data_IF_330037213743
#
_entry.id   IF_330037213743
#
_cell.length_a   1.000
_cell.length_b   1.000
_cell.length_c   1.000
_cell.angle_alpha   90.00
_cell.angle_beta   90.00
_cell.angle_gamma   90.00
#
_symmetry.space_group_name_H-M   'P 1'
#
loop_
_entity.id
_entity.type
_entity.pdbx_description
1 polymer ?
#
# COMPACT_ATOMS: atom_id res chain seq x y z
N UNK A 1 40.32 -11.68 26.35
CA UNK A 1 41.55 -12.84 26.40
C UNK A 1 41.26 -14.32 25.52
N UNK A 2 41.74 -14.33 24.63
CA UNK A 2 41.47 -15.55 23.83
C UNK A 2 41.98 -16.90 24.50
N UNK A 3 41.22 -17.70 25.21
CA UNK A 3 41.32 -19.27 25.01
C UNK A 3 40.66 -20.09 23.76
N UNK A 4 41.46 -21.26 23.26
CA UNK A 4 41.08 -22.01 22.10
C UNK A 4 41.35 -23.22 22.72
N UNK A 5 40.35 -24.59 21.98
CA UNK A 5 40.79 -25.82 21.68
C UNK A 5 40.40 -26.93 22.78
N UNK A 6 39.34 -27.40 22.59
CA UNK A 6 39.45 -29.23 22.85
C UNK A 6 38.78 -29.59 21.94
N UNK A 7 39.31 -30.22 21.02
CA UNK A 7 38.62 -31.57 19.65
C UNK A 7 38.68 -32.35 20.64
N UNK A 8 37.79 -33.40 20.58
CA UNK A 8 37.75 -34.82 20.50
C UNK A 8 36.54 -35.35 20.17
N UNK A 9 36.86 -35.97 18.58
CA UNK A 9 36.56 -37.71 18.35
C UNK A 9 34.86 -37.93 18.25
N UNK A 10 33.83 -38.03 17.55
CA UNK A 10 32.97 -38.95 16.75
C UNK A 10 32.43 -39.69 15.62
N UNK A 11 33.10 -39.91 14.67
CA UNK A 11 32.89 -40.09 13.11
C UNK A 11 31.85 -41.72 13.54
N UNK A 12 30.54 -41.84 13.37
CA UNK A 12 29.90 -42.73 13.18
C UNK A 12 29.03 -42.73 11.39
N UNK A 13 30.02 -43.13 10.44
CA UNK A 13 28.87 -43.73 9.10
C UNK A 13 29.21 -45.20 9.42
N UNK A 14 27.69 -45.69 9.37
CA UNK A 14 27.13 -47.01 8.72
C UNK A 14 25.40 -46.71 8.65
N UNK A 15 24.93 -47.13 7.19
CA UNK A 15 25.61 -47.80 6.29
C UNK A 15 24.16 -48.33 5.33
N UNK A 16 23.46 -48.14 4.81
CA UNK A 16 22.79 -49.21 3.44
C UNK A 16 21.78 -49.70 3.75
N UNK A 17 20.56 -50.03 3.01
CA UNK A 17 20.18 -50.83 2.25
C UNK A 17 18.73 -51.22 2.32
N UNK A 18 17.99 -50.78 1.33
CA UNK A 18 17.31 -51.58 0.80
C UNK A 18 15.98 -51.62 0.98
N UNK A 19 14.26 -51.95 0.27
CA UNK A 19 14.51 -52.25 -1.42
C UNK A 19 12.86 -52.07 -1.44
N UNK A 20 12.51 -51.87 -2.66
CA UNK A 20 11.00 -52.25 -3.10
C UNK A 20 9.38 -51.21 -2.93
N UNK A 21 9.35 -50.44 -3.60
CA UNK A 21 8.75 -50.96 -5.00
C UNK A 21 7.36 -51.49 -6.18
N UNK A 22 7.18 -50.01 -6.26
CA UNK A 22 6.24 -49.91 -7.35
C UNK A 22 4.48 -50.99 -7.74
N UNK A 23 3.99 -50.90 -8.46
CA UNK A 23 3.18 -49.35 -8.51
C UNK A 23 1.58 -50.14 -9.29
N UNK A 24 0.73 -49.56 -9.68
CA UNK A 24 -0.57 -50.04 -10.62
C UNK A 24 -1.53 -48.90 -11.02
N UNK A 25 -1.29 -48.33 -12.49
CA UNK A 25 -2.15 -48.21 -12.96
C UNK A 25 -3.50 -48.54 -13.52
N UNK A 26 -4.04 -48.31 -13.51
CA UNK A 26 -5.76 -48.73 -14.43
C UNK A 26 -6.11 -47.29 -15.27
N UNK A 27 -6.62 -46.69 -16.16
CA UNK A 27 -6.25 -47.78 -17.50
C UNK A 27 -7.68 -46.87 -18.45
N UNK A 28 -6.85 -46.34 -19.66
CA UNK A 28 -7.89 -45.39 -20.50
C UNK A 28 -8.16 -46.62 -21.16
N UNK A 29 -9.81 -46.11 -22.02
CA UNK A 29 -10.08 -47.14 -23.10
C UNK A 29 -11.32 -45.33 -23.91
N UNK A 30 -11.26 -45.26 -24.75
CA UNK A 30 -12.12 -44.27 -25.95
C UNK A 30 -13.06 -45.45 -26.07
N UNK A 31 -13.77 -45.13 -27.20
CA UNK A 31 -14.11 -43.86 -28.12
C UNK A 31 -15.54 -43.49 -28.32
N UNK A 32 -15.82 -42.50 -29.08
CA UNK A 32 -16.91 -41.72 -29.91
C UNK A 32 -18.16 -42.46 -30.56
N UNK A 33 -19.00 -42.04 -30.72
CA UNK A 33 -20.66 -41.52 -31.15
C UNK A 33 -20.91 -40.06 -31.40
N UNK A 34 -20.60 -39.73 -33.04
CA UNK A 34 -21.75 -39.20 -33.62
C UNK A 34 -22.68 -38.93 -33.24
N UNK A 35 -22.97 -37.72 -33.77
CA UNK A 35 -24.30 -36.97 -34.07
C UNK A 35 -24.54 -35.83 -34.91
N UNK A 36 -25.03 -35.70 -36.05
CA UNK A 36 -24.50 -34.76 -37.06
C UNK A 36 -25.03 -33.09 -36.81
N UNK A 37 -24.02 -32.08 -37.35
CA UNK A 37 -24.76 -31.30 -38.43
C UNK A 37 -25.93 -30.76 -38.93
N UNK A 38 -25.98 -29.44 -38.61
CA UNK A 38 -27.16 -28.67 -39.80
C UNK A 38 -26.35 -27.35 -39.85
N UNK A 39 -26.29 -27.12 -40.69
CA UNK A 39 -26.34 -25.15 -40.89
C UNK A 39 -27.53 -24.26 -41.06
N UNK A 40 -26.81 -22.98 -40.60
CA UNK A 40 -27.57 -21.78 -41.61
C UNK A 40 -26.84 -20.70 -41.02
N UNK A 41 -25.81 -19.90 -42.21
CA UNK A 41 -25.72 -18.55 -42.69
C UNK A 41 -26.71 -17.98 -42.32
N UNK A 42 -26.27 -16.47 -42.20
CA UNK A 42 -26.34 -15.58 -43.94
C UNK A 42 -25.32 -14.16 -43.54
N UNK A 43 -24.72 -14.38 -45.22
CA UNK A 43 -23.86 -13.11 -45.18
C UNK A 43 -24.03 -11.97 -45.62
N UNK A 44 -22.94 -11.06 -45.38
CA UNK A 44 -23.43 -9.32 -45.48
C UNK A 44 -22.46 -9.60 -47.03
N UNK A 45 -22.26 -8.36 -47.49
CA UNK A 45 -23.06 -6.95 -47.69
C UNK A 45 -22.99 -6.90 -49.73
N UNK A 46 -23.69 -6.19 -50.65
CA UNK A 46 -22.56 -4.67 -50.82
C UNK A 46 -23.20 -3.16 -51.03
N UNK A 47 -22.86 -2.23 -50.75
CA UNK A 47 -22.58 -0.79 -51.31
C UNK A 47 -23.81 -0.21 -51.84
N UNK A 48 -23.54 1.55 -51.65
CA UNK A 48 -22.67 2.49 -52.19
C UNK A 48 -23.29 3.59 -52.07
N UNK A 49 -22.58 4.37 -51.35
CA UNK A 49 -22.35 5.96 -51.68
C UNK A 49 -22.97 6.99 -51.84
N UNK A 50 -22.43 8.36 -51.53
CA UNK A 50 -22.68 9.87 -52.12
C UNK A 50 -23.88 10.85 -51.27
N UNK A 51 -23.47 12.08 -51.08
CA UNK A 51 -22.32 13.06 -51.03
C UNK A 51 -22.62 14.07 -50.44
N UNK A 52 -21.31 15.10 -50.49
CA UNK A 52 -21.67 16.66 -50.44
C UNK A 52 -21.69 17.28 -48.77
N UNK A 53 -20.99 18.23 -48.55
CA UNK A 53 -20.29 19.41 -48.14
C UNK A 53 -20.70 20.35 -48.61
N UNK A 54 -21.27 21.47 -48.42
CA UNK A 54 -20.54 22.38 -47.95
C UNK A 54 -21.63 23.52 -46.69
N UNK A 55 -21.17 24.03 -45.66
CA UNK A 55 -21.73 25.52 -45.89
C UNK A 55 -21.18 26.37 -44.45
N UNK A 56 -20.05 26.94 -44.25
CA UNK A 56 -19.87 28.17 -43.16
C UNK A 56 -20.40 29.45 -43.77
N UNK A 57 -20.50 30.75 -43.06
CA UNK A 57 -20.58 30.81 -41.75
C UNK A 57 -21.82 31.75 -41.75
N UNK A 58 -22.13 32.21 -40.10
CA UNK A 58 -21.72 33.69 -40.06
C UNK A 58 -21.15 34.20 -38.39
N UNK A 59 -20.49 35.08 -39.09
CA UNK A 59 -19.48 35.57 -37.70
C UNK A 59 -20.76 36.31 -36.61
N UNK A 60 -20.69 35.88 -35.73
CA UNK A 60 -20.37 36.92 -34.34
C UNK A 60 -19.35 37.84 -33.41
N UNK A 61 -19.48 38.75 -34.86
CA UNK A 61 -18.38 40.22 -34.23
C UNK A 61 -19.21 40.66 -32.86
N UNK A 62 -18.42 40.32 -31.78
CA UNK A 62 -18.17 41.22 -30.54
C UNK A 62 -16.73 42.06 -30.48
N UNK A 63 -16.67 42.83 -31.41
CA UNK A 63 -15.62 43.90 -30.81
C UNK A 63 -16.16 44.62 -30.46
N UNK A 64 -15.53 45.36 -29.42
CA UNK A 64 -15.91 46.69 -28.72
C UNK A 64 -15.58 46.04 -26.94
N UNK A 65 -14.58 46.07 -26.54
CA UNK A 65 -13.13 47.36 -25.54
C UNK A 65 -14.07 47.59 -24.45
N UNK A 66 -12.84 47.44 -23.74
CA UNK A 66 -12.29 48.33 -22.69
C UNK A 66 -13.11 49.13 -21.70
N UNK A 67 -13.28 49.06 -20.53
CA UNK A 67 -11.96 49.82 -20.17
C UNK A 67 -12.45 50.00 -18.62
N UNK A 68 -11.63 50.16 -17.90
CA UNK A 68 -11.23 50.44 -16.25
C UNK A 68 -10.56 49.44 -15.49
N UNK A 69 -9.19 49.84 -15.68
CA UNK A 69 -7.92 49.41 -14.92
C UNK A 69 -8.45 49.88 -13.18
N UNK A 70 -8.23 48.96 -12.66
CA UNK A 70 -8.53 49.02 -11.34
C UNK A 70 -6.91 48.71 -10.63
N UNK A 71 -6.56 48.93 -9.67
CA UNK A 71 -5.31 48.36 -9.86
C UNK A 71 -5.04 46.76 -8.86
N UNK A 72 -4.08 46.22 -9.70
CA UNK A 72 -3.90 44.56 -9.53
C UNK A 72 -4.10 44.33 -7.77
N UNK A 73 -5.37 44.32 -7.34
CA UNK A 73 -5.75 43.66 -6.18
C UNK A 73 -4.89 42.10 -6.08
N UNK A 74 -3.94 41.55 -5.93
CA UNK A 74 -2.60 40.38 -5.46
C UNK A 74 -4.13 39.73 -5.54
N UNK A 75 -4.34 38.97 -6.64
CA UNK A 75 -5.24 37.17 -6.63
C UNK A 75 -4.91 36.75 -5.55
N UNK A 76 -5.47 36.49 -4.60
CA UNK A 76 -4.86 35.23 -3.84
C UNK A 76 -5.34 33.81 -4.01
N UNK A 77 -4.54 33.74 -5.44
CA UNK A 77 -4.61 32.31 -5.88
C UNK A 77 -4.01 31.02 -4.46
N UNK A 78 -4.54 30.62 -4.04
CA UNK A 78 -4.39 29.38 -3.34
C UNK A 78 -3.94 27.82 -3.83
N UNK A 79 -3.13 27.55 -4.06
CA UNK A 79 -2.69 26.08 -4.59
C UNK A 79 -3.61 24.91 -4.00
N UNK A 80 -4.47 24.40 -4.71
CA UNK A 80 -4.66 23.27 -4.64
C UNK A 80 -4.29 22.11 -5.35
N UNK A 81 -5.04 20.67 -4.49
CA UNK A 81 -4.68 19.41 -5.43
C UNK A 81 -6.08 18.79 -6.11
N UNK A 82 -6.25 17.71 -6.97
CA UNK A 82 -7.37 17.39 -7.42
C UNK A 82 -7.63 16.41 -6.43
N UNK A 83 -8.23 15.39 -5.68
CA UNK A 83 -8.17 14.07 -5.22
C UNK A 83 -9.24 13.01 -5.47
N UNK A 84 -10.03 13.31 -6.63
CA UNK A 84 -10.34 12.24 -7.74
C UNK A 84 -10.00 11.74 -8.92
N UNK A 85 -9.94 10.52 -9.56
CA UNK A 85 -9.53 10.48 -10.98
C UNK A 85 -10.56 10.59 -11.78
N UNK A 86 -10.37 11.67 -12.98
CA UNK A 86 -10.90 12.00 -14.23
C UNK A 86 -12.32 13.22 -13.42
N UNK A 87 -11.69 14.01 -12.51
CA UNK A 87 -12.49 14.60 -12.02
C UNK A 87 -13.25 16.09 -13.31
N UNK A 88 -14.62 16.21 -13.39
CA UNK A 88 -15.12 17.32 -14.11
C UNK A 88 -14.62 19.07 -13.95
N UNK A 89 -14.00 19.39 -14.61
CA UNK A 89 -13.91 20.92 -14.85
C UNK A 89 -15.08 21.15 -15.79
N UNK A 90 -15.75 21.98 -15.10
CA UNK A 90 -17.16 22.97 -16.13
C UNK A 90 -16.87 24.26 -16.53
N UNK A 91 -18.35 24.56 -17.12
CA UNK A 91 -17.90 26.28 -17.68
C UNK A 91 -19.04 26.62 -16.86
N UNK A 92 -19.66 25.95 -15.65
CA UNK A 92 -20.72 26.84 -14.17
C UNK A 92 -20.52 25.87 -12.90
N UNK A 93 -20.69 26.46 -11.99
CA UNK A 93 -21.25 25.56 -10.93
C UNK A 93 -22.60 24.80 -10.58
N UNK A 94 -22.35 23.54 -11.83
CA UNK A 94 -23.53 22.86 -12.00
C UNK A 94 -23.24 21.69 -12.27
N UNK A 95 -23.52 20.56 -11.71
CA UNK A 95 -23.68 19.01 -12.21
C UNK A 95 -23.78 18.56 -13.37
N UNK A 96 -24.46 19.43 -14.02
CA UNK A 96 -25.40 19.04 -15.35
C UNK A 96 -24.69 20.02 -16.33
N UNK A 97 -24.11 21.17 -16.11
CA UNK A 97 -23.00 21.89 -17.39
C UNK A 97 -22.22 21.23 -17.89
N UNK A 98 -21.84 21.75 -18.80
CA UNK A 98 -20.66 21.01 -19.72
C UNK A 98 -19.50 21.11 -19.27
N UNK A 99 -18.96 19.82 -19.94
CA UNK A 99 -17.28 19.63 -19.47
C UNK A 99 -16.21 20.09 -20.31
N UNK A 100 -15.30 20.94 -19.40
CA UNK A 100 -14.14 21.46 -20.90
C UNK A 100 -13.09 20.65 -20.34
N UNK A 101 -13.06 20.20 -19.15
CA UNK A 101 -11.88 19.12 -19.36
C UNK A 101 -12.15 18.25 -18.25
N UNK A 102 -11.19 17.11 -18.14
CA UNK A 102 -11.19 15.88 -17.17
C UNK A 102 -9.70 16.40 -16.08
N UNK A 103 -9.70 16.09 -14.81
CA UNK A 103 -8.75 16.17 -13.94
C UNK A 103 -8.61 15.28 -12.99
N UNK A 104 -7.21 14.67 -13.32
CA UNK A 104 -7.12 13.48 -12.19
C UNK A 104 -6.43 13.57 -10.98
N UNK A 105 -6.17 12.41 -10.39
CA UNK A 105 -5.84 12.53 -9.06
C UNK A 105 -4.54 13.24 -8.99
N UNK A 106 -4.08 13.90 -8.20
CA UNK A 106 -2.72 14.82 -7.78
C UNK A 106 -2.48 15.83 -8.83
N UNK A 107 -3.84 16.20 -9.52
CA UNK A 107 -3.30 17.17 -10.64
C UNK A 107 -3.19 18.77 -9.48
N UNK A 108 -2.39 19.80 -9.66
CA UNK A 108 -2.54 20.73 -9.42
C UNK A 108 -2.68 21.70 -10.11
N UNK A 109 -3.98 22.58 -9.20
CA UNK A 109 -4.78 23.56 -9.62
C UNK A 109 -4.47 25.27 -8.89
N UNK A 110 -4.96 26.54 -9.46
CA UNK A 110 -4.79 27.09 -8.53
C UNK A 110 -6.37 27.65 -7.63
N UNK A 111 -6.80 28.09 -7.16
CA UNK A 111 -8.07 28.00 -6.37
C UNK A 111 -8.01 29.76 -6.93
N UNK A 112 -9.10 29.81 -7.78
CA UNK A 112 -9.57 31.68 -7.63
C UNK A 112 -10.47 32.18 -6.79
N UNK A 113 -11.47 30.96 -6.71
CA UNK A 113 -13.04 31.47 -5.80
C UNK A 113 -13.47 30.11 -5.45
N UNK A 114 -14.21 29.98 -4.27
CA UNK A 114 -14.33 28.74 -3.32
C UNK A 114 -15.51 29.21 -2.55
N UNK A 115 -16.76 28.25 -3.42
CA UNK A 115 -17.73 28.15 -2.37
C UNK A 115 -18.03 26.73 -1.61
N UNK A 116 -19.33 27.05 -0.71
CA UNK A 116 -19.27 25.18 -0.06
C UNK A 116 -19.61 24.48 -0.72
N UNK A 117 -19.84 24.39 -2.50
CA UNK A 117 -20.09 23.36 -3.13
C UNK A 117 -19.10 23.48 -4.13
N UNK A 118 -19.20 24.48 -4.46
CA UNK A 118 -18.24 24.83 -6.39
C UNK A 118 -16.93 25.52 -5.71
N UNK A 119 -15.91 24.80 -6.90
CA UNK A 119 -14.99 26.01 -6.49
C UNK A 119 -14.71 26.50 -7.77
N UNK A 120 -14.21 27.71 -8.21
CA UNK A 120 -13.22 28.07 -9.82
C UNK A 120 -11.82 28.08 -9.14
N UNK A 121 -11.32 26.96 -10.28
CA UNK A 121 -10.21 26.94 -10.53
C UNK A 121 -9.33 26.82 -11.73
N UNK A 122 -8.09 27.42 -11.89
CA UNK A 122 -7.02 27.65 -13.01
C UNK A 122 -6.04 26.18 -12.71
N UNK A 123 -6.39 25.16 -14.22
CA UNK A 123 -5.49 24.35 -14.11
C UNK A 123 -3.93 24.89 -14.68
N UNK A 124 -2.82 24.87 -13.98
CA UNK A 124 -1.69 24.77 -13.85
C UNK A 124 -0.96 24.79 -15.34
N UNK A 125 -1.42 23.80 -15.98
CA UNK A 125 -0.61 23.05 -16.94
C UNK A 125 -1.47 23.42 -18.15
N UNK A 126 -2.82 23.60 -18.02
CA UNK A 126 -3.46 24.08 -19.66
C UNK A 126 -3.46 25.01 -19.60
N UNK A 127 -3.77 25.76 -18.42
CA UNK A 127 -4.21 27.21 -18.11
C UNK A 127 -5.63 27.63 -18.37
N UNK A 128 -6.64 25.80 -18.03
CA UNK A 128 -8.01 26.17 -18.50
C UNK A 128 -8.87 26.43 -17.65
N UNK A 129 -9.43 27.39 -16.84
CA UNK A 129 -10.27 27.72 -16.17
C UNK A 129 -11.43 27.41 -16.30
N UNK A 130 -12.56 27.08 -14.81
CA UNK A 130 -13.93 26.17 -14.74
C UNK A 130 -13.75 25.84 -13.50
N UNK A 131 -15.37 25.44 -13.06
CA UNK A 131 -15.82 24.79 -12.11
C UNK A 131 -15.40 23.31 -11.54
N UNK A 132 -14.88 23.25 -10.25
CA UNK A 132 -15.14 21.93 -9.69
C UNK A 132 -15.67 21.64 -8.55
N UNK A 133 -16.24 20.35 -8.24
CA UNK A 133 -17.27 20.26 -6.95
C UNK A 133 -15.64 20.74 -5.93
N UNK A 134 -15.66 21.41 -4.55
CA UNK A 134 -15.03 21.78 -3.79
C UNK A 134 -14.56 20.58 -3.20
N UNK A 135 -15.07 19.52 -2.62
CA UNK A 135 -14.83 18.38 -2.63
C UNK A 135 -13.62 17.43 -2.86
N UNK A 136 -13.71 17.98 -4.62
CA UNK A 136 -12.69 17.19 -5.25
C UNK A 136 -10.97 18.14 -4.84
N UNK A 137 -11.19 19.30 -4.21
CA UNK A 137 -10.08 19.67 -4.00
C UNK A 137 -9.28 19.79 -2.35
N UNK A 138 -8.35 19.41 -2.15
CA UNK A 138 -7.50 19.10 -0.83
C UNK A 138 -6.16 19.90 -1.02
N UNK A 139 -6.31 20.78 0.29
CA UNK A 139 -4.80 21.69 0.36
C UNK A 139 -3.71 20.76 0.53
N UNK A 140 -2.76 20.25 -0.41
CA UNK A 140 -1.33 19.55 -0.21
C UNK A 140 -1.76 18.81 -0.79
N UNK A 141 -0.58 18.01 -1.77
CA UNK A 141 -0.39 16.70 -2.30
C UNK A 141 -0.72 15.91 -1.34
N UNK A 142 -1.80 14.66 -1.69
CA UNK A 142 -2.03 13.42 -0.63
C UNK A 142 -0.57 12.83 -0.09
N UNK A 143 0.55 13.23 -0.33
CA UNK A 143 2.01 12.74 -0.37
C UNK A 143 2.76 13.80 0.65
N UNK A 144 1.74 14.67 1.50
CA UNK A 144 2.26 15.57 2.41
C UNK A 144 1.64 16.19 3.11
N UNK A 145 0.57 15.42 3.66
CA UNK A 145 -0.41 15.80 5.01
C UNK A 145 -0.09 14.55 5.97
N UNK A 146 1.21 14.43 6.16
CA UNK A 146 1.46 13.02 7.61
C UNK A 146 1.79 13.92 8.31
N UNK A 147 1.43 15.10 8.49
CA UNK A 147 2.20 16.27 9.58
C UNK A 147 0.95 17.25 10.17
N UNK A 148 0.14 16.52 10.93
CA UNK A 148 -0.88 17.45 11.86
C UNK A 148 -1.53 16.63 12.40
N UNK A 149 -1.60 15.28 13.05
CA UNK A 149 -1.97 15.33 14.34
C UNK A 149 -0.96 14.81 15.50
N UNK A 150 -1.02 15.52 16.83
CA UNK A 150 -0.28 15.01 17.95
C UNK A 150 0.02 13.58 17.88
N UNK A 151 1.04 12.89 17.07
CA UNK A 151 1.78 11.70 17.83
C UNK A 151 2.94 11.32 17.61
N UNK A 152 3.87 11.73 18.53
CA UNK A 152 5.09 11.30 18.90
C UNK A 152 5.20 10.26 18.75
N UNK A 153 6.89 9.56 18.76
CA UNK A 153 7.49 10.01 17.96
C UNK A 153 8.59 8.77 16.56
N UNK A 154 8.68 9.47 15.24
CA UNK A 154 9.56 8.81 14.89
C UNK A 154 10.40 9.54 13.57
N UNK A 155 11.30 10.34 14.66
CA UNK A 155 13.04 10.47 13.72
C UNK A 155 13.77 9.59 14.54
N UNK A 156 13.85 8.77 13.36
CA UNK A 156 15.04 7.33 13.43
C UNK A 156 16.52 8.58 13.94
N UNK A 157 17.10 8.03 14.81
CA UNK A 157 18.67 8.03 15.18
C UNK A 157 19.33 7.09 13.93
N UNK A 158 20.70 7.27 13.98
CA UNK A 158 21.85 6.12 13.02
C UNK A 158 20.89 4.42 12.85
N UNK A 159 21.53 3.73 12.00
CA UNK A 159 21.11 2.37 12.28
C UNK A 159 21.75 1.69 13.88
N UNK A 160 21.41 1.79 14.48
CA UNK A 160 21.19 1.41 15.66
C UNK A 160 19.83 0.33 15.87
N UNK A 161 19.76 -0.94 16.66
CA UNK A 161 18.78 -1.96 16.54
C UNK A 161 17.54 -1.16 16.97
N UNK A 162 16.83 -1.86 15.87
CA UNK A 162 15.24 -1.22 16.23
C UNK A 162 14.80 -1.94 17.72
N UNK A 163 14.16 -1.05 18.64
CA UNK A 163 13.63 -1.24 20.06
C UNK A 163 12.57 -3.10 19.81
N UNK A 164 12.08 -3.52 18.86
CA UNK A 164 11.66 -4.14 18.75
C UNK A 164 12.40 -5.87 18.58
N UNK A 165 14.18 -5.40 18.10
CA UNK A 165 15.25 -6.49 17.78
C UNK A 165 15.60 -6.57 19.03
N UNK A 166 15.93 -5.92 20.15
CA UNK A 166 16.63 -5.29 20.79
C UNK A 166 15.67 -6.44 21.67
N UNK A 167 14.61 -6.21 22.05
CA UNK A 167 13.76 -6.71 23.03
C UNK A 167 13.85 -8.35 22.78
N UNK A 168 13.55 -8.73 21.46
CA UNK A 168 13.80 -10.27 20.92
C UNK A 168 15.23 -10.90 21.53
N UNK A 169 16.43 -10.47 21.27
CA UNK A 169 17.55 -10.40 21.49
C UNK A 169 17.62 -10.88 22.92
N UNK A 170 17.04 -9.66 23.83
CA UNK A 170 17.35 -9.98 25.02
C UNK A 170 16.15 -10.95 25.52
N UNK A 171 15.20 -11.81 25.22
CA UNK A 171 14.53 -12.48 25.70
C UNK A 171 15.12 -13.53 25.17
N UNK A 172 15.43 -13.64 23.73
CA UNK A 172 16.35 -14.90 23.45
C UNK A 172 17.59 -15.51 23.92
N UNK A 173 18.50 -14.25 24.69
CA UNK A 173 19.86 -14.88 25.16
C UNK A 173 19.11 -14.95 26.81
N UNK A 174 18.14 -14.51 27.38
CA UNK A 174 17.49 -14.58 28.73
C UNK A 174 16.98 -16.60 28.90
N UNK A 175 16.26 -16.83 27.61
CA UNK A 175 16.01 -18.59 27.49
C UNK A 175 17.53 -18.83 27.62
N UNK A 176 17.84 -18.87 26.26
CA UNK A 176 19.31 -19.50 26.00
C UNK A 176 20.38 -19.84 27.24
N UNK A 177 20.24 -18.63 28.25
CA UNK A 177 21.23 -18.76 29.21
C UNK A 177 20.61 -19.69 30.30
N UNK A 178 19.47 -19.77 30.59
CA UNK A 178 19.09 -20.58 31.14
C UNK A 178 19.14 -22.16 30.91
N UNK A 179 19.95 -23.03 31.74
CA UNK A 179 20.68 -24.37 32.19
C UNK A 179 19.06 -25.52 31.74
N UNK A 180 18.12 -25.23 31.59
CA UNK A 180 16.82 -25.94 31.89
C UNK A 180 16.59 -25.88 30.70
N UNK A 181 14.96 -27.09 30.29
CA UNK A 181 14.21 -26.93 28.82
C UNK A 181 12.99 -26.20 28.73
N UNK A 182 12.87 -25.75 30.45
CA UNK A 182 11.46 -24.85 30.71
C UNK A 182 11.91 -24.11 31.14
N UNK A 183 12.81 -22.45 30.90
CA UNK A 183 12.98 -21.64 31.39
C UNK A 183 11.53 -20.65 30.98
N UNK A 184 10.70 -20.65 30.17
CA UNK A 184 9.76 -20.09 30.10
C UNK A 184 8.01 -20.62 30.03
N UNK A 185 7.01 -20.51 30.07
CA UNK A 185 5.67 -20.43 30.06
C UNK A 185 5.29 -21.50 28.70
N UNK A 186 5.58 -21.03 27.23
CA UNK A 186 5.69 -21.30 26.35
C UNK A 186 6.68 -21.92 25.58
N UNK A 187 7.67 -22.56 26.63
CA UNK A 187 8.59 -23.46 26.30
C UNK A 187 8.14 -24.53 26.27
N UNK A 188 8.84 -25.69 25.35
CA UNK A 188 8.56 -27.02 25.19
C UNK A 188 8.94 -28.47 26.33
N UNK A 189 8.76 -29.56 27.31
CA UNK A 189 10.01 -29.88 27.16
C UNK A 189 10.19 -31.31 26.61
N UNK A 190 11.45 -31.56 26.77
CA UNK A 190 12.21 -32.85 25.51
C UNK A 190 10.97 -34.34 25.36
N UNK A 191 9.99 -33.93 25.82
CA UNK A 191 8.90 -34.77 25.07
C UNK A 191 7.68 -34.20 24.74
N UNK A 192 7.59 -32.93 24.00
CA UNK A 192 7.01 -31.97 23.40
C UNK A 192 6.01 -31.56 24.52
N UNK A 193 5.82 -31.76 25.80
CA UNK A 193 4.77 -31.12 26.21
C UNK A 193 4.94 -29.62 26.83
N UNK A 194 3.73 -28.33 26.68
CA UNK A 194 4.48 -27.07 27.01
C UNK A 194 4.63 -27.31 28.95
N UNK A 195 5.59 -26.19 29.28
CA UNK A 195 6.13 -26.29 30.17
C UNK A 195 5.46 -25.25 31.15
N UNK A 196 4.22 -24.64 31.01
CA UNK A 196 3.43 -23.56 31.38
C UNK A 196 3.88 -22.88 32.89
N UNK A 197 2.82 -23.66 33.91
CA UNK A 197 3.65 -23.61 35.57
C UNK A 197 4.64 -23.71 35.89
N UNK A 198 5.32 -25.02 34.99
CA UNK A 198 6.36 -25.73 35.64
C UNK A 198 8.04 -24.95 35.11
N UNK A 199 7.33 -23.86 34.16
CA UNK A 199 8.20 -22.96 33.71
C UNK A 199 9.33 -22.33 35.01
N UNK A 200 10.23 -21.71 34.70
CA UNK A 200 11.41 -21.16 35.96
C UNK A 200 10.37 -19.98 36.28
N UNK A 201 9.91 -19.05 34.95
CA UNK A 201 9.21 -17.99 35.27
C UNK A 201 7.75 -18.13 35.97
N UNK A 202 7.50 -19.02 35.93
CA UNK A 202 5.94 -19.55 36.71
C UNK A 202 5.96 -19.92 38.36
N UNK A 203 7.61 -20.07 38.69
CA UNK A 203 7.73 -21.19 40.11
C UNK A 203 7.93 -19.69 40.82
N UNK A 204 7.45 -19.75 42.30
CA UNK A 204 8.13 -18.97 43.19
C UNK A 204 9.67 -19.36 44.05
N UNK A 205 10.34 -18.55 43.44
CA UNK A 205 11.96 -18.33 44.13
C UNK A 205 12.62 -19.33 42.69
N UNK A 206 13.76 -18.57 42.76
CA UNK A 206 14.95 -19.16 42.03
C UNK A 206 15.01 -18.22 40.58
N UNK A 207 15.59 -19.23 39.56
CA UNK A 207 15.62 -18.89 37.94
C UNK A 207 14.22 -17.76 37.44
N UNK A 208 14.68 -16.69 37.51
CA UNK A 208 13.61 -16.15 36.93
C UNK A 208 13.87 -15.47 35.49
N UNK A 209 13.99 -16.31 34.84
CA UNK A 209 14.40 -15.43 32.77
C UNK A 209 13.34 -14.71 32.38
N UNK A 210 13.70 -13.64 31.59
CA UNK A 210 12.67 -12.61 31.13
C UNK A 210 12.39 -13.83 29.90
N UNK A 211 10.67 -13.57 29.79
CA UNK A 211 9.96 -14.19 28.77
C UNK A 211 8.81 -13.37 27.84
N UNK A 212 8.84 -12.22 28.40
CA UNK A 212 7.86 -11.74 27.36
C UNK A 212 8.58 -10.38 27.37
N UNK A 213 8.00 -9.76 26.16
CA UNK A 213 8.25 -8.35 25.73
C UNK A 213 8.08 -7.21 26.89
N UNK A 214 6.67 -7.37 27.87
CA UNK A 214 6.44 -6.66 29.01
C UNK A 214 7.38 -6.63 30.28
N UNK A 215 8.49 -7.83 30.28
CA UNK A 215 9.24 -7.99 31.11
C UNK A 215 10.80 -7.61 30.96
N UNK A 216 10.50 -6.73 29.32
CA UNK A 216 11.67 -6.01 28.93
C UNK A 216 11.35 -4.36 29.30
N UNK A 217 12.22 -3.78 30.46
CA UNK A 217 11.96 -2.65 30.84
C UNK A 217 13.11 -1.73 29.77
N UNK A 218 12.17 -0.49 29.65
CA UNK A 218 13.38 0.20 29.15
C UNK A 218 14.33 0.65 29.50
N UNK A 219 15.18 0.89 30.46
CA UNK A 219 16.86 0.23 30.96
C UNK A 219 17.25 -0.60 30.28
N UNK A 220 16.71 -1.79 30.26
CA UNK A 220 17.48 -3.05 29.72
C UNK A 220 17.32 -2.90 28.29
N UNK A 221 16.68 -2.10 27.02
CA UNK A 221 16.91 -2.03 26.15
C UNK A 221 17.97 -0.98 25.33
N UNK A 222 17.85 -0.10 26.56
CA UNK A 222 18.79 1.49 26.43
C UNK A 222 20.15 0.58 26.86
N UNK A 223 20.82 -0.03 27.54
CA UNK A 223 21.84 -0.97 27.85
C UNK A 223 22.45 -1.83 26.84
N UNK A 224 21.30 -1.76 26.00
CA UNK A 224 21.65 -3.17 24.81
C UNK A 224 22.18 -2.09 23.38
N UNK A 225 22.35 -0.97 23.49
CA UNK A 225 22.60 0.09 22.40
C UNK A 225 23.99 0.84 22.61
#
# INVERSE_FOLDING_TARGET
>A
MKKRYWLLCGLILFGISKFGGTPSEHGRTTPSSSFSEEARAPKAPPSTMSDQRPTSPPAHTYSGSSEAAGPQAVAETTTKFVSGNGVALRISPNPKSQIIDRLDRGRKVELLQSDLKWSRIKDVLTQKEGWVATRFLQDGNPKREEISKPSEPKSKPPPTLSPTIIIQRIIAESVASYPGTCACPYSTDRRGRRCGNRSAYSKPGGYAPVCFAQDVTKSMIEAYR
#
